data_IF_241552244022
#
_entry.id   IF_241552244022
#
_cell.length_a   1.000
_cell.length_b   1.000
_cell.length_c   1.000
_cell.angle_alpha   90.00
_cell.angle_beta   90.00
_cell.angle_gamma   90.00
#
_symmetry.space_group_name_H-M   'P 1'
#
loop_
_entity.id
_entity.type
_entity.pdbx_description
1 polymer ?
#
# COMPACT_ATOMS: atom_id res chain seq x y z
N UNK A 1 -2.97 -18.52 -25.94
CA UNK A 1 -1.53 -19.12 -24.96
C UNK A 1 -0.59 -17.82 -25.31
N UNK A 2 -0.58 -17.41 -24.27
CA UNK A 2 0.83 -16.68 -23.60
C UNK A 2 0.46 -16.38 -22.21
N UNK A 3 1.28 -16.79 -21.13
CA UNK A 3 0.51 -17.28 -19.96
C UNK A 3 1.67 -15.71 -19.25
N UNK A 4 1.19 -15.03 -18.38
CA UNK A 4 1.73 -14.71 -17.41
C UNK A 4 1.26 -15.00 -16.15
N UNK A 5 2.23 -16.01 -15.45
CA UNK A 5 1.79 -16.49 -14.27
C UNK A 5 2.97 -15.81 -13.48
N UNK A 6 2.10 -14.74 -11.81
CA UNK A 6 2.83 -14.20 -10.91
C UNK A 6 1.15 -14.46 -10.04
N UNK A 7 0.56 -15.26 -9.49
CA UNK A 7 1.28 -15.90 -7.79
C UNK A 7 2.14 -14.90 -7.21
N UNK A 8 2.09 -14.03 -6.33
CA UNK A 8 1.50 -14.75 -5.10
C UNK A 8 -0.22 -13.40 -4.87
N UNK A 9 -1.01 -14.38 -4.24
CA UNK A 9 -2.35 -13.35 -4.24
C UNK A 9 -2.19 -13.09 -2.59
N UNK A 10 -1.71 -11.78 -1.85
CA UNK A 10 -1.43 -11.49 -1.00
C UNK A 10 -2.95 -11.80 0.05
N UNK A 11 -2.76 -12.88 0.87
CA UNK A 11 -3.88 -12.68 2.13
C UNK A 11 -3.95 -11.65 2.99
N UNK A 12 -4.17 -10.06 2.94
CA UNK A 12 -4.73 -8.94 2.80
C UNK A 12 -5.97 -9.13 2.17
N UNK A 13 -6.91 -10.15 1.95
CA UNK A 13 -8.04 -10.34 1.76
C UNK A 13 -9.02 -11.15 2.53
N UNK A 14 -8.34 -11.32 3.69
CA UNK A 14 -9.76 -12.19 4.50
C UNK A 14 -9.81 -11.50 6.01
N UNK A 15 -9.84 -10.45 6.74
CA UNK A 15 -10.10 -9.21 7.62
C UNK A 15 -10.24 -7.76 7.32
N UNK A 16 -11.04 -7.65 6.29
CA UNK A 16 -11.60 -6.22 6.12
C UNK A 16 -10.22 -4.51 6.13
N UNK A 17 -9.55 -4.55 4.88
CA UNK A 17 -8.91 -3.74 4.36
C UNK A 17 -9.28 -3.63 3.05
N UNK A 18 -10.25 -3.06 2.28
CA UNK A 18 -10.41 -3.01 1.27
C UNK A 18 -9.45 -2.48 0.11
N UNK A 19 -9.29 -2.57 -0.76
CA UNK A 19 -8.37 -1.82 -1.66
C UNK A 19 -8.77 -0.59 -1.97
N UNK A 20 -8.41 0.66 -1.95
CA UNK A 20 -8.87 1.81 -2.21
C UNK A 20 -8.80 2.17 -3.47
N UNK A 21 -8.94 1.50 -3.73
CA UNK A 21 -8.70 1.65 -6.12
C UNK A 21 -8.85 0.61 -6.68
N UNK A 22 -9.71 0.29 -7.62
CA UNK A 22 -9.88 -0.97 -8.64
C UNK A 22 -9.49 -0.49 -9.71
N UNK A 23 -8.28 -0.96 -10.62
CA UNK A 23 -7.93 -0.85 -11.45
C UNK A 23 -8.76 -2.11 -12.51
N UNK A 24 -9.53 -1.15 -13.65
CA UNK A 24 -10.46 -2.35 -14.20
C UNK A 24 -9.05 -2.63 -15.37
N UNK A 25 -9.21 -3.95 -15.96
CA UNK A 25 -8.03 -4.42 -17.20
C UNK A 25 -8.53 -4.00 -18.03
N UNK A 26 -9.67 -3.58 -18.55
CA UNK A 26 -10.82 -3.87 -19.60
C UNK A 26 -10.29 -2.17 -20.25
N UNK A 27 -10.65 -0.97 -19.19
CA UNK A 27 -10.71 0.54 -19.64
C UNK A 27 -9.36 1.01 -17.96
N UNK A 28 -8.32 2.19 -18.53
CA UNK A 28 -7.15 2.47 -17.69
C UNK A 28 -8.09 3.32 -17.03
N UNK A 29 -8.95 3.36 -16.13
CA UNK A 29 -9.51 4.02 -15.28
C UNK A 29 -9.25 3.31 -13.64
N UNK A 30 -8.58 4.14 -13.14
CA UNK A 30 -8.40 4.16 -11.72
C UNK A 30 -9.53 4.55 -11.08
N UNK A 31 -10.36 3.93 -10.51
CA UNK A 31 -11.98 4.13 -9.54
C UNK A 31 -11.81 4.24 -8.47
N UNK A 32 -11.61 5.65 -8.20
CA UNK A 32 -11.36 6.00 -6.44
C UNK A 32 -13.15 5.90 -6.23
N UNK A 33 -13.54 4.84 -4.67
CA UNK A 33 -14.32 4.98 -4.40
C UNK A 33 -14.30 6.24 -3.54
N UNK A 34 -14.75 6.88 -4.36
CA UNK A 34 -15.36 8.43 -3.48
C UNK A 34 -14.37 8.83 -1.91
N UNK A 35 -13.47 9.75 -2.92
CA UNK A 35 -11.66 10.54 -2.43
C UNK A 35 -12.62 11.39 -1.10
N UNK A 36 -13.92 11.95 -0.71
CA UNK A 36 -14.35 12.55 0.18
C UNK A 36 -15.21 11.96 1.28
N UNK A 37 -15.68 11.14 1.07
CA UNK A 37 -16.06 9.65 2.43
C UNK A 37 -15.21 9.05 2.73
N UNK A 38 -14.02 8.39 1.71
CA UNK A 38 -12.93 7.60 2.85
C UNK A 38 -12.41 8.46 4.23
N UNK A 39 -12.71 7.48 5.08
CA UNK A 39 -11.65 8.42 6.62
C UNK A 39 -10.43 8.01 5.99
N UNK A 40 -9.94 8.46 5.45
CA UNK A 40 -7.65 7.66 5.45
C UNK A 40 -7.47 7.95 6.44
N UNK A 41 -7.51 8.90 7.79
CA UNK A 41 -7.12 8.41 8.84
C UNK A 41 -7.41 7.25 9.84
N UNK A 42 -8.76 7.15 9.47
CA UNK A 42 -9.21 5.82 10.36
C UNK A 42 -8.61 4.48 9.35
N UNK A 43 -8.85 4.91 8.16
CA UNK A 43 -8.02 3.39 7.24
C UNK A 43 -6.47 2.90 7.88
N UNK A 44 -5.98 4.50 7.66
CA UNK A 44 -4.51 4.62 7.74
C UNK A 44 -4.06 3.58 9.61
N UNK A 45 -5.23 4.12 10.54
CA UNK A 45 -4.89 3.63 12.36
C UNK A 45 -5.21 1.87 11.67
N UNK A 46 -6.22 1.66 11.20
CA UNK A 46 -6.50 0.17 11.18
C UNK A 46 -5.19 -0.73 10.15
N UNK A 47 -4.63 -0.20 8.96
CA UNK A 47 -3.55 -0.82 8.88
C UNK A 47 -2.54 -0.72 9.48
N UNK A 48 -2.08 0.38 10.62
CA UNK A 48 -1.25 0.57 11.36
C UNK A 48 -1.09 -0.69 12.61
N UNK A 49 -2.38 -1.00 12.88
CA UNK A 49 -2.89 -2.00 13.88
C UNK A 49 -2.92 -3.52 13.53
N UNK A 50 -3.00 -4.07 11.98
CA UNK A 50 -2.78 -5.01 11.38
C UNK A 50 -1.02 -4.90 11.06
N UNK A 51 -0.50 -4.29 10.95
CA UNK A 51 0.84 -3.83 10.61
C UNK A 51 1.45 -4.43 11.73
N UNK A 52 1.41 -4.31 13.03
CA UNK A 52 1.51 -4.07 13.97
C UNK A 52 1.16 -5.79 14.89
N UNK A 53 0.18 -6.56 13.86
CA UNK A 53 0.22 -7.87 15.09
C UNK A 53 0.69 -8.78 13.93
N UNK A 54 1.04 -8.60 12.52
CA UNK A 54 1.95 -9.16 11.83
C UNK A 54 3.18 -9.02 12.26
N UNK A 55 3.91 -7.86 12.99
CA UNK A 55 5.03 -7.51 13.64
C UNK A 55 5.32 -9.05 14.64
N UNK A 56 4.42 -8.41 15.64
CA UNK A 56 4.22 -9.88 16.37
C UNK A 56 4.25 -10.79 16.58
N UNK A 57 3.47 -11.24 15.39
CA UNK A 57 3.56 -12.92 15.08
C UNK A 57 4.77 -13.35 14.50
N UNK A 58 5.21 -12.59 13.87
CA UNK A 58 6.56 -12.34 12.96
C UNK A 58 7.48 -12.86 13.95
N UNK A 59 8.05 -11.80 15.26
CA UNK A 59 9.35 -11.72 15.76
C UNK A 59 8.61 -13.36 17.00
N UNK A 60 7.40 -13.53 17.40
CA UNK A 60 7.07 -14.67 17.99
C UNK A 60 7.66 -16.16 17.70
N UNK A 61 7.39 -16.10 16.03
CA UNK A 61 7.63 -17.24 15.55
C UNK A 61 9.06 -17.68 16.01
N UNK A 62 9.94 -16.48 14.85
CA UNK A 62 10.92 -16.22 15.02
C UNK A 62 11.76 -16.66 16.42
N UNK A 63 11.16 -15.66 17.20
CA UNK A 63 11.90 -16.24 18.87
C UNK A 63 11.52 -17.34 19.29
N UNK A 64 10.35 -18.51 19.04
CA UNK A 64 10.45 -19.76 19.61
C UNK A 64 11.21 -20.69 18.84
N UNK A 65 11.52 -20.48 17.64
CA UNK A 65 12.30 -21.04 16.66
C UNK A 65 13.90 -21.38 16.87
N UNK A 66 14.34 -19.88 17.57
CA UNK A 66 15.75 -20.07 18.08
C UNK A 66 15.78 -20.70 19.44
N UNK A 67 17.00 -21.47 19.82
CA UNK A 67 17.51 -22.01 20.66
C UNK A 67 18.00 -21.02 21.77
N UNK A 68 18.48 -21.53 23.33
CA UNK A 68 18.66 -20.20 23.83
C UNK A 68 19.87 -19.48 23.77
N UNK A 69 20.98 -20.61 23.44
CA UNK A 69 22.16 -19.83 22.62
C UNK A 69 22.43 -19.14 21.54
N UNK A 70 20.98 -18.75 20.44
CA UNK A 70 21.10 -18.13 19.98
C UNK A 70 20.62 -16.77 20.28
N UNK A 71 19.58 -16.98 21.36
CA UNK A 71 18.37 -15.78 21.96
C UNK A 71 19.43 -15.31 23.02
N UNK A 72 20.30 -15.59 23.75
CA UNK A 72 21.51 -15.14 24.41
C UNK A 72 22.42 -14.06 23.95
N UNK A 73 22.28 -14.26 22.77
CA UNK A 73 23.37 -13.03 21.84
C UNK A 73 22.26 -11.75 21.63
N UNK A 74 21.28 -11.82 21.77
CA UNK A 74 20.20 -10.59 21.82
C UNK A 74 20.04 -9.28 22.76
N UNK A 75 20.84 -10.31 24.15
CA UNK A 75 20.68 -9.60 25.24
C UNK A 75 19.43 -9.20 25.88
N UNK A 76 18.75 -9.62 25.29
CA UNK A 76 16.80 -9.22 25.78
C UNK A 76 16.40 -10.69 26.24
N UNK A 77 15.22 -10.36 27.08
CA UNK A 77 13.82 -11.36 27.88
C UNK A 77 13.15 -11.61 26.58
N UNK A 78 12.77 -11.09 25.91
CA UNK A 78 11.55 -11.44 25.14
C UNK A 78 12.04 -11.34 23.33
N UNK A 79 11.40 -11.18 22.28
CA UNK A 79 11.16 -11.84 21.14
C UNK A 79 11.97 -9.87 20.73
N UNK A 80 12.93 -10.02 20.06
CA UNK A 80 13.24 -8.60 19.35
C UNK A 80 12.73 -8.46 17.82
N UNK A 81 12.77 -7.35 17.31
CA UNK A 81 12.14 -6.78 16.39
C UNK A 81 12.87 -7.39 15.10
N UNK A 82 11.83 -8.12 14.39
CA UNK A 82 12.60 -8.68 12.85
C UNK A 82 13.04 -7.49 11.95
N UNK A 83 12.17 -6.55 11.75
CA UNK A 83 12.68 -5.57 10.56
C UNK A 83 13.78 -4.78 11.36
N UNK A 84 14.32 -4.68 12.51
CA UNK A 84 15.43 -3.98 13.11
C UNK A 84 16.69 -4.99 12.87
N UNK A 85 16.35 -6.56 13.19
CA UNK A 85 17.51 -7.41 13.33
C UNK A 85 17.70 -8.49 12.27
N UNK A 86 17.00 -8.07 11.10
CA UNK A 86 16.86 -9.15 10.43
C UNK A 86 17.52 -9.67 9.86
N UNK A 87 18.96 -9.72 9.85
CA UNK A 87 20.12 -10.26 8.93
C UNK A 87 20.40 -11.30 10.23
N UNK A 88 20.95 -10.62 11.59
CA UNK A 88 21.05 -11.31 12.52
C UNK A 88 20.16 -12.90 12.75
N UNK A 89 18.86 -12.32 12.87
CA UNK A 89 17.62 -13.54 12.90
C UNK A 89 18.09 -14.46 11.96
N UNK A 90 17.85 -13.95 10.65
CA UNK A 90 17.80 -14.71 9.43
C UNK A 90 19.42 -15.89 9.40
N UNK A 91 20.31 -14.95 9.89
CA UNK A 91 21.91 -15.93 9.66
C UNK A 91 21.30 -17.19 11.40
N UNK A 92 20.80 -16.96 12.41
CA UNK A 92 20.81 -17.55 13.19
C UNK A 92 20.07 -18.75 12.71
N UNK A 93 18.22 -18.78 12.10
CA UNK A 93 18.05 -19.13 11.24
C UNK A 93 18.58 -20.38 10.88
N UNK A 94 19.28 -19.82 9.83
CA UNK A 94 20.00 -20.63 9.06
C UNK A 94 21.27 -21.75 9.92
N UNK A 95 21.92 -21.06 10.84
CA UNK A 95 22.41 -22.33 11.85
C UNK A 95 21.99 -23.04 12.55
N UNK A 96 20.46 -23.06 12.43
CA UNK A 96 19.84 -23.83 13.24
C UNK A 96 18.85 -24.87 11.92
N UNK A 97 19.41 -24.56 10.67
CA UNK A 97 18.91 -25.35 9.98
C UNK A 97 17.50 -24.77 9.28
N UNK A 98 17.09 -23.90 9.46
CA UNK A 98 15.22 -23.56 9.44
C UNK A 98 14.39 -24.03 10.35
N UNK A 99 14.51 -24.13 11.36
CA UNK A 99 13.73 -24.92 12.42
C UNK A 99 12.10 -24.22 11.82
N UNK A 100 11.81 -23.58 11.65
CA UNK A 100 10.40 -22.43 10.97
C UNK A 100 10.53 -22.57 9.20
N UNK A 101 9.08 -22.76 9.22
CA UNK A 101 9.07 -22.67 7.34
C UNK A 101 9.61 -20.81 6.93
N UNK A 102 9.90 -21.04 6.00
CA UNK A 102 10.82 -20.19 5.24
C UNK A 102 9.62 -19.03 4.51
N UNK A 103 8.47 -20.09 3.96
CA UNK A 103 7.43 -19.27 3.10
C UNK A 103 6.79 -18.63 4.32
N UNK A 104 6.09 -19.29 5.87
CA UNK A 104 5.73 -18.32 6.72
C UNK A 104 6.80 -17.07 6.75
N UNK A 105 7.64 -17.20 6.88
CA UNK A 105 8.71 -15.67 7.77
C UNK A 105 8.44 -14.70 6.73
N UNK A 106 8.99 -14.83 4.82
CA UNK A 106 8.44 -14.33 3.65
C UNK A 106 7.43 -13.37 3.61
N UNK A 107 6.72 -14.50 3.76
CA UNK A 107 4.71 -14.08 3.82
C UNK A 107 4.39 -13.15 4.76
N UNK A 108 5.09 -13.02 5.90
CA UNK A 108 4.31 -12.05 7.13
C UNK A 108 5.38 -10.98 6.94
N UNK A 109 6.82 -11.14 6.19
CA UNK A 109 7.38 -9.72 6.01
C UNK A 109 6.82 -9.24 4.77
N UNK A 110 6.43 -9.70 3.69
CA UNK A 110 5.75 -9.12 2.79
C UNK A 110 4.46 -8.29 2.85
N UNK A 111 3.84 -8.82 4.21
CA UNK A 111 2.12 -7.98 4.50
C UNK A 111 2.84 -6.94 5.32
N UNK A 112 3.72 -7.18 5.95
CA UNK A 112 4.44 -6.02 6.61
C UNK A 112 4.86 -4.92 5.68
N UNK A 113 5.07 -5.08 4.63
CA UNK A 113 5.86 -4.07 3.88
C UNK A 113 4.81 -3.53 3.21
N UNK A 114 4.06 -4.48 2.42
CA UNK A 114 2.56 -3.87 1.63
C UNK A 114 2.17 -2.77 2.79
N UNK A 115 1.53 -3.43 4.08
CA UNK A 115 0.73 -2.61 4.93
C UNK A 115 1.69 -0.83 4.92
N UNK A 116 2.72 -1.02 5.13
CA UNK A 116 4.14 0.13 5.62
C UNK A 116 3.69 0.86 4.26
N UNK A 117 3.54 0.17 2.80
CA UNK A 117 3.62 0.93 1.57
C UNK A 117 2.12 1.61 0.88
N UNK A 118 0.92 1.01 2.18
CA UNK A 118 -0.31 1.42 2.01
C UNK A 118 -0.27 2.69 2.90
N UNK A 119 -0.17 2.17 3.92
CA UNK A 119 -0.13 4.12 4.83
C UNK A 119 0.82 5.02 4.64
N UNK A 120 1.59 4.49 3.78
CA UNK A 120 2.60 5.65 2.67
C UNK A 120 1.45 6.35 1.36
N UNK A 121 1.03 5.55 0.77
CA UNK A 121 -0.01 5.67 -0.37
C UNK A 121 -0.72 6.41 0.55
N UNK A 122 -1.89 6.36 1.63
CA UNK A 122 -2.95 6.75 1.98
C UNK A 122 -2.48 8.34 2.40
N UNK A 123 -1.41 8.21 3.38
CA UNK A 123 -0.95 10.08 3.37
C UNK A 123 -0.74 10.82 2.91
N UNK A 124 0.14 10.14 1.40
CA UNK A 124 0.16 11.05 0.36
C UNK A 124 -0.64 11.18 -0.76
N UNK A 125 -2.04 10.70 -0.46
CA UNK A 125 -2.95 10.52 -1.33
C UNK A 125 -3.80 11.86 -0.42
N UNK A 126 -3.64 12.04 0.67
CA UNK A 126 -4.14 12.83 1.99
C UNK A 126 -3.93 14.01 1.66
N UNK A 127 -2.20 14.28 1.43
CA UNK A 127 -1.57 15.52 1.01
C UNK A 127 -1.61 16.13 -0.27
N UNK A 128 -2.00 15.51 -1.72
CA UNK A 128 -2.74 15.87 -2.73
C UNK A 128 -3.88 16.10 -2.48
N UNK A 129 -4.80 15.71 -2.19
CA UNK A 129 -6.15 16.27 -1.66
C UNK A 129 -6.23 17.59 -0.97
N UNK A 130 -5.81 17.54 -0.31
CA UNK A 130 -5.53 18.81 0.87
C UNK A 130 -5.06 20.00 -0.50
N UNK A 131 -3.85 20.13 -1.17
CA UNK A 131 -3.53 21.06 -2.30
C UNK A 131 -4.15 21.16 -3.03
N UNK A 132 -4.71 20.05 -3.59
CA UNK A 132 -6.04 20.69 -4.89
C UNK A 132 -7.18 21.64 -4.17
N UNK A 133 -7.50 21.43 -2.95
CA UNK A 133 -8.80 21.78 -2.13
C UNK A 133 -7.53 23.29 -1.82
N UNK A 134 -6.73 23.52 -1.61
CA UNK A 134 -5.96 25.05 -1.31
C UNK A 134 -5.93 25.63 -2.46
N UNK A 135 -5.45 24.72 -3.87
CA UNK A 135 -5.25 25.52 -5.00
C UNK A 135 -7.06 26.03 -5.68
N UNK A 136 -7.77 25.70 -4.90
CA UNK A 136 -9.30 25.31 -5.61
C UNK A 136 -9.48 27.08 -4.83
N UNK A 137 -9.29 27.03 -4.04
CA UNK A 137 -9.38 27.89 -2.78
C UNK A 137 -8.86 29.71 -3.30
N UNK A 138 -7.87 29.66 -3.64
CA UNK A 138 -6.44 30.60 -3.84
C UNK A 138 -7.53 31.15 -5.48
N UNK A 139 -8.06 30.35 -6.24
CA UNK A 139 -8.59 30.92 -7.51
C UNK A 139 -9.84 30.45 -8.25
N UNK A 140 -11.14 31.22 -7.69
CA UNK A 140 -12.23 30.90 -7.93
C UNK A 140 -12.55 31.24 -9.23
N UNK A 141 -11.76 32.28 -9.93
CA UNK A 141 -11.98 32.88 -11.05
C UNK A 141 -11.09 32.77 -12.67
N UNK A 142 -10.21 32.20 -12.23
CA UNK A 142 -9.58 31.09 -13.79
C UNK A 142 -10.55 29.98 -13.82
N UNK A 143 -10.98 29.57 -13.50
CA UNK A 143 -11.68 27.97 -13.39
C UNK A 143 -12.76 28.68 -14.76
N UNK A 144 -13.41 29.67 -14.79
CA UNK A 144 -15.02 29.66 -15.54
C UNK A 144 -14.21 29.97 -17.07
N UNK A 145 -13.08 30.91 -16.66
CA UNK A 145 -12.08 31.53 -18.39
C UNK A 145 -11.69 30.74 -18.94
N UNK A 146 -11.12 29.72 -18.61
CA UNK A 146 -9.73 28.79 -18.77
C UNK A 146 -11.20 27.43 -19.68
N UNK A 147 -11.72 27.10 -18.66
CA UNK A 147 -12.51 26.07 -18.90
C UNK A 147 -13.52 26.79 -20.37
N UNK A 148 -14.24 27.58 -20.28
CA UNK A 148 -14.68 27.72 -21.10
C UNK A 148 -14.32 28.25 -22.19
N UNK A 149 -12.93 28.42 -22.58
CA UNK A 149 -11.79 29.03 -23.55
C UNK A 149 -11.59 27.40 -23.91
N UNK A 150 -11.45 26.49 -23.41
CA UNK A 150 -11.03 25.00 -23.63
C UNK A 150 -12.20 24.45 -24.38
N UNK A 151 -13.23 24.30 -23.63
CA UNK A 151 -14.70 24.12 -24.34
C UNK A 151 -15.07 24.69 -25.91
N UNK A 152 -14.96 26.06 -25.74
CA UNK A 152 -14.97 26.70 -27.29
C UNK A 152 -13.88 26.36 -28.16
N UNK A 153 -12.61 25.67 -27.62
CA UNK A 153 -11.60 25.47 -28.82
C UNK A 153 -12.11 24.02 -29.21
N UNK A 154 -12.70 23.55 -28.22
CA UNK A 154 -12.92 22.00 -28.24
C UNK A 154 -14.24 21.27 -29.52
N UNK A 155 -14.72 22.64 -29.34
CA UNK A 155 -16.19 22.30 -29.76
C UNK A 155 -15.99 23.09 -31.45
N UNK A 156 -15.34 24.17 -31.55
CA UNK A 156 -14.97 24.68 -33.10
C UNK A 156 -14.18 23.56 -33.77
N UNK A 157 -13.02 22.91 -33.13
CA UNK A 157 -12.72 21.78 -34.11
C UNK A 157 -13.37 20.92 -34.33
N UNK A 158 -14.40 19.95 -33.36
CA UNK A 158 -15.16 19.20 -33.69
C UNK A 158 -15.90 19.51 -35.39
N UNK A 159 -16.46 20.81 -34.62
CA UNK A 159 -17.08 21.44 -35.86
C UNK A 159 -16.28 21.47 -37.38
N UNK A 160 -15.24 21.40 -37.21
CA UNK A 160 -14.41 21.38 -38.75
C UNK A 160 -14.38 20.11 -39.25
N UNK A 161 -14.53 19.33 -38.33
CA UNK A 161 -14.14 17.48 -38.44
C UNK A 161 -15.79 17.01 -38.97
N UNK A 162 -16.62 17.61 -38.79
CA UNK A 162 -17.91 17.05 -39.14
C UNK A 162 -18.85 17.51 -40.13
N UNK A 163 -18.55 18.82 -40.98
CA UNK A 163 -18.85 19.33 -41.62
C UNK A 163 -17.66 19.18 -43.15
N UNK A 164 -17.38 18.40 -43.23
CA UNK A 164 -16.64 19.00 -45.19
C UNK A 164 -17.90 19.10 -45.75
N UNK A 165 -17.59 20.93 -46.32
CA UNK A 165 -18.46 21.07 -47.68
C UNK A 165 -17.98 20.26 -48.80
#
# INVERSE_FOLDING_TARGET
LVSVSWVSKPLITHTSVLPLAHVSDDKKQVTLINPQAVNLDAYKEKLKQAIKSYERRLNLIIWRALSQEEKDKFEQEGPVPYMEHKEALLQALENLGWPVSYDDVTLLEDEILAGLTYVQQASDLQKAAKKEIERNSVNPSKMVSDTSRAIKHFVSNILQCVLPG
#
